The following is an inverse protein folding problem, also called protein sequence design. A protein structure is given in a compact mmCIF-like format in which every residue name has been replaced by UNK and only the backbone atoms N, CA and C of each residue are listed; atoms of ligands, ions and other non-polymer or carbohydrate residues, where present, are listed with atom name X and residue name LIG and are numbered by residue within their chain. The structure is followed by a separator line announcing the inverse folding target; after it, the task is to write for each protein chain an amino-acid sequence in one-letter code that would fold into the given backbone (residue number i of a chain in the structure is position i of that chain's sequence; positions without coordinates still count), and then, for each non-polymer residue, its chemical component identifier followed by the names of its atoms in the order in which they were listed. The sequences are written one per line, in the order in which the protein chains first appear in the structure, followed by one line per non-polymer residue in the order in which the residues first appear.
data_IF_559155310806
#
_entry.id   IF_559155310806
#
_cell.length_a   1.000
_cell.length_b   1.000
_cell.length_c   1.000
_cell.angle_alpha   90.00
_cell.angle_beta   90.00
_cell.angle_gamma   90.00
#
_symmetry.space_group_name_H-M   'P 1'
#
loop_
_entity.id
_entity.type
_entity.pdbx_description
1 polymer ?
#
# COMPACT_ATOMS: atom_id res chain seq x y z
N UNK A 1 15.37 -2.38 5.37
CA UNK A 1 14.72 -0.81 5.56
C UNK A 1 15.69 -0.21 6.05
N UNK A 2 16.03 0.58 6.82
CA UNK A 2 16.77 1.42 7.66
C UNK A 2 17.63 2.20 6.76
N UNK A 3 18.54 1.04 5.73
CA UNK A 3 19.56 1.74 5.36
C UNK A 3 19.01 2.69 3.62
N UNK A 4 17.70 1.75 3.04
CA UNK A 4 17.22 2.22 1.95
C UNK A 4 16.72 3.59 2.01
N UNK A 5 16.04 3.88 3.55
CA UNK A 5 15.51 4.94 3.70
C UNK A 5 16.71 5.74 3.70
N UNK A 6 17.67 5.59 4.55
CA UNK A 6 18.81 6.77 4.87
C UNK A 6 19.42 7.13 3.14
N UNK A 7 19.60 6.36 2.06
CA UNK A 7 19.96 6.50 0.45
C UNK A 7 18.83 6.63 -0.51
N UNK A 8 17.74 7.26 0.64
CA UNK A 8 16.80 7.44 -0.70
C UNK A 8 16.46 6.37 -1.67
N UNK A 9 16.24 5.23 -1.62
CA UNK A 9 16.26 3.94 -2.71
C UNK A 9 14.66 3.59 -2.26
N UNK A 10 13.69 3.75 -2.95
CA UNK A 10 12.71 3.97 -3.27
C UNK A 10 12.05 2.23 -3.60
N UNK A 11 12.81 1.66 -4.51
CA UNK A 11 12.99 0.86 -5.01
C UNK A 11 12.95 -0.38 -4.09
N UNK A 12 14.21 -0.33 -2.89
CA UNK A 12 14.88 -1.21 -2.14
C UNK A 12 13.58 -1.22 -0.89
N UNK A 13 13.03 0.23 -0.71
CA UNK A 13 12.18 0.49 0.65
C UNK A 13 10.75 -0.45 0.24
N UNK A 14 10.57 -0.47 -1.29
CA UNK A 14 9.30 -1.34 -1.39
C UNK A 14 9.25 -2.59 -1.81
N UNK A 15 11.03 -3.34 -1.86
CA UNK A 15 10.82 -4.69 -1.82
C UNK A 15 11.59 -4.82 -0.24
N UNK A 16 11.93 -4.21 0.75
CA UNK A 16 11.95 -4.56 2.27
C UNK A 16 10.74 -4.20 3.23
N UNK A 17 9.38 -3.92 2.55
CA UNK A 17 8.55 -4.36 3.08
C UNK A 17 7.99 -5.17 3.58
N UNK A 18 7.80 -5.64 4.77
CA UNK A 18 7.26 -6.95 5.58
C UNK A 18 6.44 -6.11 6.79
N UNK A 19 5.15 -7.17 7.14
CA UNK A 19 4.73 -7.01 8.04
C UNK A 19 4.10 -8.69 8.35
N UNK A 20 4.52 -9.04 9.26
CA UNK A 20 3.92 -10.38 10.35
C UNK A 20 2.73 -10.69 10.58
N UNK A 21 1.88 -9.76 10.47
CA UNK A 21 0.23 -10.02 10.71
C UNK A 21 -0.03 -11.03 9.96
N UNK A 22 0.53 -10.50 8.13
CA UNK A 22 0.04 -11.25 6.92
C UNK A 22 -0.34 -12.69 6.89
N UNK A 23 1.32 -13.33 7.79
CA UNK A 23 0.95 -14.96 7.46
C UNK A 23 -0.34 -15.63 8.16
N UNK A 24 -0.57 -15.03 9.47
CA UNK A 24 -2.29 -15.07 9.88
C UNK A 24 -3.26 -14.74 9.39
N UNK A 25 -2.93 -13.57 9.17
CA UNK A 25 -4.53 -12.83 8.41
C UNK A 25 -4.56 -13.06 7.21
N UNK A 26 -3.65 -13.47 6.06
CA UNK A 26 -3.99 -13.55 4.81
C UNK A 26 -4.68 -14.98 4.45
N UNK A 27 -4.64 -16.18 5.21
CA UNK A 27 -5.17 -17.49 5.33
C UNK A 27 -6.64 -16.99 5.52
N UNK A 28 -6.44 -16.30 6.65
CA UNK A 28 -7.87 -16.79 7.24
C UNK A 28 -9.04 -15.79 6.22
N UNK A 29 -8.43 -14.19 5.93
CA UNK A 29 -9.15 -13.37 4.96
C UNK A 29 -8.57 -13.15 3.59
N UNK A 30 -9.34 -14.54 2.94
CA UNK A 30 -8.46 -14.51 1.01
C UNK A 30 -9.02 -12.75 0.32
N UNK A 31 -9.77 -12.35 0.91
CA UNK A 31 -10.38 -11.12 0.08
C UNK A 31 -9.43 -10.37 0.11
N UNK A 32 -8.47 -10.21 1.53
CA UNK A 32 -6.77 -9.53 1.97
C UNK A 32 -6.12 -9.87 0.96
N UNK A 33 -5.55 -10.88 1.01
CA UNK A 33 -5.00 -11.63 -0.25
C UNK A 33 -4.86 -11.31 -1.76
N UNK A 34 -6.27 -11.24 -2.12
CA UNK A 34 -6.75 -10.64 -3.82
C UNK A 34 -6.71 -9.19 -2.98
N UNK A 35 -7.05 -8.61 -2.78
CA UNK A 35 -6.69 -7.10 -3.10
C UNK A 35 -5.36 -6.52 -2.82
N UNK A 36 -4.10 -7.73 -2.23
CA UNK A 36 -2.47 -7.57 -2.00
C UNK A 36 -1.77 -7.39 -3.25
N UNK A 37 -2.70 -8.90 -4.15
CA UNK A 37 -2.53 -9.30 -5.17
C UNK A 37 -2.69 -8.17 -6.25
N UNK A 38 -3.88 -7.34 -6.32
CA UNK A 38 -4.49 -6.73 -7.37
C UNK A 38 -3.65 -5.62 -7.37
N UNK A 39 -2.64 -5.05 -5.81
CA UNK A 39 -1.78 -4.34 -6.21
C UNK A 39 -0.42 -4.23 -6.63
N UNK A 40 0.21 -5.56 -6.08
CA UNK A 40 1.06 -6.14 -6.38
C UNK A 40 1.55 -6.13 -7.93
N UNK A 41 0.13 -6.80 -8.39
CA UNK A 41 0.27 -6.96 -9.89
C UNK A 41 0.57 -5.18 -10.76
N UNK A 42 0.66 -4.79 -10.18
CA UNK A 42 0.88 -2.85 -10.91
C UNK A 42 2.21 -2.54 -10.61
N UNK A 43 2.31 -1.50 -11.59
CA UNK A 43 4.27 -1.24 -11.85
C UNK A 43 3.74 -0.14 -10.21
N UNK A 44 4.12 -0.94 -8.69
CA UNK A 44 4.29 -0.12 -7.81
C UNK A 44 5.49 -0.28 -6.89
N UNK A 45 5.81 -0.01 -5.97
CA UNK A 45 7.40 0.24 -5.63
C UNK A 45 6.88 -0.96 -4.53
N UNK A 46 5.93 -1.39 -3.86
CA UNK A 46 5.29 -2.45 -3.20
C UNK A 46 4.57 -2.34 -2.81
N UNK A 47 3.54 -3.52 -2.24
CA UNK A 47 1.95 -3.66 -1.60
C UNK A 47 1.97 -4.43 -0.72
N UNK A 48 1.35 -4.28 0.78
CA UNK A 48 1.13 -4.75 1.95
C UNK A 48 -0.32 -4.05 2.80
N UNK A 49 0.05 -5.25 4.08
CA UNK A 49 -1.40 -4.90 4.74
C UNK A 49 -0.80 -3.37 5.98
N UNK A 50 -1.29 -3.06 6.33
CA UNK A 50 -1.11 -1.74 7.11
C UNK A 50 -1.72 -2.39 8.58
N UNK A 51 -0.23 -2.50 9.39
CA UNK A 51 -0.62 -3.07 10.84
C UNK A 51 -1.67 -4.08 10.80
N UNK A 52 -2.68 -4.48 11.50
CA UNK A 52 -3.19 -5.71 11.81
C UNK A 52 -4.24 -5.57 10.76
N UNK A 53 -4.45 -4.52 9.34
CA UNK A 53 -5.76 -4.85 8.69
C UNK A 53 -6.63 -4.42 9.23
N UNK A 54 -7.89 -3.70 8.21
CA UNK A 54 -7.91 -4.88 6.74
C UNK A 54 -7.29 -3.38 5.67
N UNK A 55 -6.77 -2.90 6.01
CA UNK A 55 -6.40 -2.20 5.25
C UNK A 55 -4.99 -2.60 4.54
N UNK A 56 -5.07 -2.64 3.38
CA UNK A 56 -4.22 -3.04 2.16
C UNK A 56 -3.38 -1.43 1.74
N UNK A 57 -2.10 -1.29 1.27
CA UNK A 57 -1.93 -0.08 0.62
C UNK A 57 -0.53 -0.49 -0.15
N UNK A 58 -0.22 0.06 -1.07
CA UNK A 58 0.52 0.16 -2.45
C UNK A 58 1.52 1.82 -2.39
N UNK A 59 3.03 1.39 -2.75
CA UNK A 59 3.86 2.47 -2.37
C UNK A 59 3.53 3.05 -3.82
N UNK A 60 3.79 4.01 -4.77
CA UNK A 60 3.81 4.27 -5.82
C UNK A 60 4.76 5.69 -5.82
N UNK A 61 5.69 5.89 -6.68
CA UNK A 61 6.44 7.11 -7.08
C UNK A 61 5.80 8.53 -7.74
N UNK A 62 4.54 8.11 -8.02
CA UNK A 62 3.70 9.97 -7.97
C UNK A 62 2.36 10.01 -8.19
N UNK A 63 2.13 10.69 -8.05
CA UNK A 63 0.37 10.95 -7.56
C UNK A 63 -0.12 10.35 -8.97
N UNK A 64 0.28 10.75 -10.33
CA UNK A 64 -0.45 10.15 -11.05
C UNK A 64 -0.12 8.64 -11.45
N UNK A 65 0.90 7.90 -10.79
CA UNK A 65 0.57 6.76 -10.98
C UNK A 65 -0.03 6.19 -10.32
N UNK A 66 -0.40 6.96 -8.65
CA UNK A 66 -1.30 6.34 -7.94
C UNK A 66 -2.72 6.41 -8.22
N UNK A 67 -2.98 7.76 -9.26
CA UNK A 67 -4.33 7.42 -9.48
C UNK A 67 -4.88 6.08 -10.67
N UNK A 68 -3.63 6.45 -11.08
CA UNK A 68 -3.39 4.60 -12.45
C UNK A 68 -4.13 3.56 -11.68
N UNK A 69 -3.11 3.63 -10.90
CA UNK A 69 -3.31 1.98 -9.89
C UNK A 69 -4.57 2.24 -9.36
N UNK A 70 -4.97 3.10 -8.34
CA UNK A 70 -6.42 3.13 -8.20
C UNK A 70 -7.59 3.00 -9.23
N UNK A 71 -7.40 3.34 -10.11
CA UNK A 71 -8.54 3.30 -11.25
C UNK A 71 -8.25 1.69 -11.63
N UNK A 72 -7.46 1.23 -11.48
CA UNK A 72 -6.95 -0.12 -12.27
C UNK A 72 -7.59 -1.42 -11.57
N UNK A 73 -7.07 -1.00 -10.33
CA UNK A 73 -7.52 -1.81 -8.62
C UNK A 73 -9.15 -1.62 -8.44
N UNK A 74 -9.76 -0.42 -8.55
CA UNK A 74 -10.94 -0.38 -8.75
C UNK A 74 -12.05 -0.97 -9.13
N UNK A 75 -11.10 -1.27 -10.63
CA UNK A 75 -12.07 -1.63 -11.88
C UNK A 75 -11.76 -3.46 -11.54
N UNK A 76 -10.54 -4.21 -11.11
CA UNK A 76 -10.54 -5.25 -11.22
C UNK A 76 -11.07 -5.81 -10.29
N UNK A 77 -10.78 -4.98 -9.46
CA UNK A 77 -11.82 -5.77 -7.47
C UNK A 77 -13.19 -5.88 -7.66
N UNK A 78 -13.83 -4.61 -8.49
CA UNK A 78 -15.37 -4.68 -8.76
C UNK A 78 -16.60 -4.75 -7.50
N UNK A 79 -15.89 -4.28 -6.41
CA UNK A 79 -16.36 -4.81 -4.74
C UNK A 79 -16.78 -3.48 -4.27
N UNK A 80 -18.17 -3.18 -4.15
CA UNK A 80 -19.14 -1.36 -3.85
C UNK A 80 -18.63 -1.82 -2.57
N UNK A 81 -18.14 -2.76 -1.55
CA UNK A 81 -17.38 -2.07 -0.29
C UNK A 81 -16.32 -2.10 0.35
N UNK A 82 -15.26 -2.06 -1.29
CA UNK A 82 -14.03 -1.07 -0.80
C UNK A 82 -13.95 0.43 -1.04
N UNK A 83 -13.69 0.84 -0.16
CA UNK A 83 -13.07 2.16 -0.11
C UNK A 83 -11.67 2.05 -0.73
N UNK A 84 -10.92 3.35 -1.61
CA UNK A 84 -10.01 4.15 -1.86
C UNK A 84 -9.74 5.35 -1.99
N UNK A 85 -8.19 5.42 -1.25
CA UNK A 85 -7.50 6.79 -1.21
C UNK A 85 -6.32 6.55 -1.32
N UNK A 86 -6.35 8.22 -1.91
CA UNK A 86 -4.73 8.26 -2.10
C UNK A 86 -4.68 9.31 -1.23
N UNK A 87 -2.87 8.99 -0.57
CA UNK A 87 -2.50 9.85 0.35
C UNK A 87 -0.90 10.22 0.43
N UNK A 88 -0.47 11.39 1.03
CA UNK A 88 0.68 11.53 1.20
C UNK A 88 1.62 10.94 2.30
N UNK A 89 3.08 11.03 2.11
CA UNK A 89 3.21 11.16 4.06
C UNK A 89 3.33 12.55 4.28
N UNK A 90 3.50 12.53 5.47
CA UNK A 90 3.32 13.61 6.82
C UNK A 90 4.40 13.37 7.10
N UNK A 91 5.63 13.85 6.97
CA UNK A 91 6.61 14.29 7.86
C UNK A 91 6.76 15.61 8.83
N UNK A 92 5.92 16.30 8.93
CA UNK A 92 5.49 16.80 10.19
C UNK A 92 4.35 16.74 11.78
N UNK A 93 3.79 15.66 11.63
CA UNK A 93 3.52 14.63 12.30
C UNK A 93 2.00 15.53 12.76
N UNK A 94 1.90 16.04 14.09
CA UNK A 94 0.31 16.51 14.32
C UNK A 94 1.00 17.90 14.83
N UNK A 95 0.07 18.85 13.93
CA UNK A 95 0.06 20.20 13.66
C UNK A 95 -1.25 21.11 14.32
N UNK A 96 -1.32 21.78 14.84
CA UNK A 96 -2.80 22.43 15.36
C UNK A 96 -3.00 23.54 13.95
N UNK A 97 -3.55 23.56 13.40
CA UNK A 97 -4.66 24.43 12.06
C UNK A 97 -4.96 25.56 13.23
N UNK A 98 -4.23 26.67 12.54
CA UNK A 98 -4.09 28.03 12.73
C UNK A 98 -4.90 28.78 11.76
#
# INVERSE_FOLDING_TARGET
MVSAIAHQDNIEIGKLLHNDLEKVALPEYPQLLKLREAFASQNVLGAMMSGSGPTIFALTESLAQAQEVEATVKAKMADPGLEFWIAQFNSSGITIAH
#
